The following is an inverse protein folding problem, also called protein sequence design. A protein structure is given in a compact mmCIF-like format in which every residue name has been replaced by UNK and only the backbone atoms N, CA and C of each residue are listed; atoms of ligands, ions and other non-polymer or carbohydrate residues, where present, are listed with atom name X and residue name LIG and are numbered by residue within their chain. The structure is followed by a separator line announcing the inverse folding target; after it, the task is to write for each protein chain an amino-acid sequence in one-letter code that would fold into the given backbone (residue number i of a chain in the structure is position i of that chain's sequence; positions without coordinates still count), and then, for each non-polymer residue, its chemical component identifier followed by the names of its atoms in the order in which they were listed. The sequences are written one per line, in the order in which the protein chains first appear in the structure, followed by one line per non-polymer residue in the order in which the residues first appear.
data_IF_488715132171
#
_entry.id   IF_488715132171
#
_cell.length_a   1.000
_cell.length_b   1.000
_cell.length_c   1.000
_cell.angle_alpha   90.00
_cell.angle_beta   90.00
_cell.angle_gamma   90.00
#
_symmetry.space_group_name_H-M   'P 1'
#
loop_
_entity.id
_entity.type
_entity.pdbx_description
1 polymer ?
#
# COMPACT_ATOMS: atom_id res chain seq x y z
N UNK A 1 19.76 12.07 -11.17
CA UNK A 1 20.69 13.46 -10.70
C UNK A 1 19.27 14.86 -10.17
N UNK A 2 18.43 14.59 -10.64
CA UNK A 2 17.48 15.38 -9.99
C UNK A 2 16.79 15.41 -8.73
N UNK A 3 17.33 13.94 -8.03
CA UNK A 3 17.05 13.73 -6.31
C UNK A 3 18.14 14.18 -5.55
N UNK A 4 19.70 14.49 -5.93
CA UNK A 4 20.31 15.12 -5.45
C UNK A 4 20.24 16.66 -5.63
N UNK A 5 19.07 17.15 -6.04
CA UNK A 5 19.16 18.57 -6.07
C UNK A 5 18.09 18.94 -4.96
N UNK A 6 17.10 18.18 -4.88
CA UNK A 6 15.90 17.63 -3.67
C UNK A 6 16.58 18.13 -2.10
N UNK A 7 17.75 16.96 -2.18
CA UNK A 7 18.17 16.39 -0.79
C UNK A 7 19.03 17.34 -0.23
N UNK A 8 20.44 18.00 -1.62
CA UNK A 8 21.27 18.61 -0.84
C UNK A 8 21.11 20.33 -1.25
N UNK A 9 20.46 20.75 -2.35
CA UNK A 9 20.29 22.25 -2.99
C UNK A 9 19.11 23.07 -2.28
N UNK A 10 18.00 22.15 -1.96
CA UNK A 10 17.30 22.59 -1.45
C UNK A 10 17.39 23.06 0.26
N UNK A 11 17.77 21.78 1.07
CA UNK A 11 18.09 22.50 2.67
C UNK A 11 19.47 23.58 2.57
N UNK A 12 20.20 23.25 1.43
CA UNK A 12 21.40 24.48 1.88
C UNK A 12 20.73 25.85 1.73
N UNK A 13 19.78 25.60 0.00
CA UNK A 13 19.09 27.20 0.43
C UNK A 13 18.59 27.95 1.34
N UNK A 14 17.66 26.24 1.90
CA UNK A 14 16.17 27.21 2.78
C UNK A 14 17.04 27.38 4.29
N UNK A 15 18.73 26.77 4.84
CA UNK A 15 19.79 27.18 5.52
C UNK A 15 20.18 28.63 5.02
N UNK A 16 20.67 28.55 4.44
CA UNK A 16 21.11 29.83 3.79
C UNK A 16 19.78 31.60 4.02
N UNK A 17 18.98 30.82 3.78
CA UNK A 17 17.60 31.72 4.09
C UNK A 17 17.29 32.10 5.01
N UNK A 18 17.51 30.74 5.79
CA UNK A 18 17.29 30.68 7.56
C UNK A 18 18.60 31.89 8.24
N UNK A 19 19.62 31.70 7.31
CA UNK A 19 20.95 32.60 8.24
C UNK A 19 20.69 34.25 8.11
N UNK A 20 19.72 34.22 7.00
CA UNK A 20 20.09 35.41 6.48
C UNK A 20 18.15 36.14 7.51
N UNK A 21 17.16 35.65 7.57
CA UNK A 21 15.75 35.45 8.59
C UNK A 21 16.66 35.88 9.76
N UNK A 22 17.47 34.92 10.22
CA UNK A 22 17.68 35.42 12.09
C UNK A 22 18.55 36.57 11.84
N UNK A 23 19.55 36.70 10.83
CA UNK A 23 20.25 38.08 11.07
C UNK A 23 19.27 39.67 10.65
N UNK A 24 18.08 39.32 10.24
CA UNK A 24 17.27 40.80 10.13
C UNK A 24 16.24 40.68 10.98
N UNK A 25 15.73 39.65 11.46
CA UNK A 25 14.34 39.35 12.35
C UNK A 25 14.28 38.65 13.58
N UNK A 26 15.24 38.43 14.40
CA UNK A 26 15.39 37.80 15.37
C UNK A 26 14.45 36.26 15.68
N UNK A 27 14.20 36.26 16.90
CA UNK A 27 13.82 35.17 17.77
C UNK A 27 12.59 34.45 16.97
N UNK A 28 11.71 35.42 16.55
CA UNK A 28 10.52 35.22 15.69
C UNK A 28 10.96 33.92 14.49
N UNK A 29 11.97 34.07 13.64
CA UNK A 29 12.37 33.93 12.74
C UNK A 29 12.94 32.07 13.30
N UNK A 30 13.92 32.15 13.66
CA UNK A 30 14.17 31.27 14.74
C UNK A 30 13.17 30.10 14.86
N UNK A 31 12.18 30.56 15.64
CA UNK A 31 10.57 30.00 15.91
C UNK A 31 10.07 28.93 14.77
N UNK A 32 9.74 30.13 13.77
CA UNK A 32 9.45 29.73 12.34
C UNK A 32 9.99 28.67 11.57
N UNK A 33 11.33 28.93 11.74
CA UNK A 33 12.56 27.82 10.93
C UNK A 33 12.07 26.66 11.43
N UNK A 34 11.77 26.65 13.02
CA UNK A 34 12.29 25.01 13.69
C UNK A 34 10.56 24.21 13.24
N UNK A 35 9.88 25.03 12.90
CA UNK A 35 8.49 24.73 12.46
C UNK A 35 8.45 24.29 11.39
N UNK A 36 9.00 24.87 10.31
CA UNK A 36 8.86 25.00 8.91
C UNK A 36 10.07 23.18 9.21
N UNK A 37 11.03 23.03 10.07
CA UNK A 37 12.31 22.45 9.54
C UNK A 37 11.42 20.93 10.21
N UNK A 38 10.42 21.03 10.93
CA UNK A 38 9.30 20.06 11.48
C UNK A 38 8.15 19.20 10.25
N UNK A 39 8.01 20.57 9.73
CA UNK A 39 6.70 20.06 8.71
C UNK A 39 7.65 19.64 7.77
N UNK A 40 8.91 19.71 7.24
CA UNK A 40 9.20 19.72 6.11
C UNK A 40 10.19 18.32 6.12
N UNK A 41 10.81 17.69 7.72
CA UNK A 41 10.73 16.38 7.75
C UNK A 41 9.57 15.39 8.03
N UNK A 42 8.53 15.87 8.83
CA UNK A 42 7.45 15.10 8.46
C UNK A 42 6.61 15.06 6.61
N UNK A 43 7.05 15.90 6.15
CA UNK A 43 7.12 15.69 4.30
C UNK A 43 7.91 14.55 4.19
N UNK A 44 9.15 14.89 4.11
CA UNK A 44 9.94 13.97 3.66
C UNK A 44 9.61 12.48 4.33
N UNK A 45 9.05 12.09 5.38
CA UNK A 45 8.67 11.10 6.22
C UNK A 45 7.14 10.25 5.90
N UNK A 46 6.57 11.05 5.03
CA UNK A 46 5.47 10.88 4.52
C UNK A 46 5.70 10.47 3.02
N UNK A 47 6.48 11.36 1.88
CA UNK A 47 7.24 10.96 1.21
C UNK A 47 7.68 9.47 0.86
N UNK A 48 8.66 9.54 2.12
CA UNK A 48 9.48 7.98 2.41
C UNK A 48 8.18 6.84 2.48
N UNK A 49 6.60 6.52 3.16
CA UNK A 49 5.70 5.90 3.22
C UNK A 49 5.47 6.02 1.62
N UNK A 50 5.05 7.06 0.99
CA UNK A 50 4.59 6.38 -0.42
C UNK A 50 5.38 5.57 -1.43
N UNK A 51 6.21 5.22 -0.85
CA UNK A 51 7.59 4.92 -1.90
C UNK A 51 7.43 3.15 -1.25
N UNK A 52 6.18 2.71 -1.78
CA UNK A 52 6.23 0.84 -1.38
C UNK A 52 7.16 0.53 -2.47
N UNK A 53 8.33 -0.41 -0.98
CA UNK A 53 9.05 -1.02 -1.66
C UNK A 53 8.89 -1.85 -3.16
N UNK A 54 9.88 -1.40 -4.05
CA UNK A 54 9.59 -2.10 -5.32
C UNK A 54 10.15 -3.70 -5.50
N UNK A 55 11.60 -3.83 -4.21
CA UNK A 55 11.96 -5.38 -4.21
C UNK A 55 11.65 -6.11 -3.37
N UNK A 56 11.21 -5.85 -2.56
CA UNK A 56 10.45 -6.57 -1.56
C UNK A 56 11.80 -6.25 -0.71
N UNK A 57 12.94 -6.03 -0.27
CA UNK A 57 13.73 -6.16 1.36
C UNK A 57 13.90 -5.45 1.79
N UNK A 58 13.79 -6.22 3.25
CA UNK A 58 13.68 -5.64 4.56
C UNK A 58 14.69 -4.56 4.97
N UNK A 59 15.50 -3.42 3.88
CA UNK A 59 15.98 -2.33 4.59
C UNK A 59 15.24 -1.13 4.90
N UNK A 60 14.08 -1.10 5.39
CA UNK A 60 12.99 0.30 6.04
C UNK A 60 13.28 0.22 7.66
N UNK A 61 14.27 -0.70 8.13
CA UNK A 61 14.92 -0.68 9.36
C UNK A 61 15.77 0.22 9.72
N UNK A 62 16.68 0.09 8.41
CA UNK A 62 18.12 0.90 8.65
C UNK A 62 17.47 2.24 8.38
N UNK A 63 16.78 2.70 7.26
CA UNK A 63 16.41 3.75 7.44
C UNK A 63 16.07 4.94 8.05
N UNK A 64 14.95 4.21 9.09
CA UNK A 64 14.50 4.51 10.11
C UNK A 64 15.47 4.60 11.16
N UNK A 65 16.17 4.09 11.46
CA UNK A 65 17.75 4.18 12.36
C UNK A 65 18.47 5.42 11.85
N UNK A 66 18.78 5.63 10.69
CA UNK A 66 19.49 6.47 10.40
C UNK A 66 18.85 7.75 10.33
N UNK A 67 17.51 8.10 9.83
CA UNK A 67 16.14 9.77 10.22
C UNK A 67 16.20 9.49 11.54
N UNK A 68 16.18 8.60 12.17
CA UNK A 68 15.97 8.79 13.73
C UNK A 68 17.06 9.30 14.26
N UNK A 69 18.58 8.94 14.01
CA UNK A 69 19.49 9.70 14.86
C UNK A 69 20.03 10.47 13.50
N UNK A 70 19.64 11.13 12.47
CA UNK A 70 19.80 12.17 11.96
C UNK A 70 18.84 13.40 12.52
N UNK A 71 17.99 13.11 13.19
CA UNK A 71 16.72 14.33 13.48
C UNK A 71 16.86 14.23 14.79
N UNK A 72 17.28 13.39 15.30
CA UNK A 72 17.83 13.29 17.08
C UNK A 72 18.95 14.40 16.83
N UNK A 73 20.18 14.36 16.08
CA UNK A 73 21.13 15.38 15.90
C UNK A 73 20.33 16.67 15.91
N UNK A 74 19.45 16.64 14.51
CA UNK A 74 19.20 18.06 14.04
C UNK A 74 18.02 19.02 15.17
N UNK A 75 17.34 18.01 16.05
CA UNK A 75 16.64 18.53 16.79
C UNK A 75 18.00 19.12 17.72
N UNK A 76 18.76 18.69 18.06
CA UNK A 76 19.77 18.97 19.64
C UNK A 76 20.37 20.14 18.76
N UNK A 77 20.93 20.38 17.30
CA UNK A 77 21.71 21.38 17.10
C UNK A 77 20.35 22.73 16.82
N UNK A 78 19.02 22.82 16.65
CA UNK A 78 18.12 23.15 16.35
C UNK A 78 18.19 24.12 17.84
N UNK A 79 18.14 23.16 19.19
CA UNK A 79 17.63 23.47 20.38
C UNK A 79 19.34 24.35 20.78
N UNK A 80 20.37 23.97 20.59
CA UNK A 80 21.61 24.58 20.77
C UNK A 80 21.87 25.96 20.04
N UNK A 81 21.80 26.29 18.93
CA UNK A 81 21.43 27.52 18.39
C UNK A 81 20.14 28.64 18.84
N UNK A 82 19.57 27.93 18.96
CA UNK A 82 18.16 28.84 19.76
C UNK A 82 18.36 29.39 21.22
N UNK A 83 19.53 28.27 22.07
CA UNK A 83 20.36 28.82 23.24
C UNK A 83 21.28 29.84 23.04
N UNK A 84 21.86 29.12 21.96
CA UNK A 84 23.18 30.65 21.71
C UNK A 84 22.32 31.63 21.01
N UNK A 85 21.61 32.19 20.54
CA UNK A 85 21.06 32.98 19.91
C UNK A 85 20.38 33.71 21.04
N UNK A 86 19.92 33.85 21.91
CA UNK A 86 19.56 33.92 23.18
C UNK A 86 20.39 34.43 24.02
N UNK A 87 21.69 33.94 24.26
CA UNK A 87 22.57 34.39 25.06
C UNK A 87 23.66 35.70 24.32
N UNK A 88 23.52 35.60 22.82
CA UNK A 88 24.34 36.70 22.03
C UNK A 88 22.71 38.05 22.04
N UNK A 89 21.88 37.89 22.14
CA UNK A 89 20.80 38.91 22.40
C UNK A 89 20.89 39.49 23.43
N UNK A 90 21.02 38.81 24.56
CA UNK A 90 21.34 39.21 25.79
C UNK A 90 22.47 40.12 26.16
N UNK A 91 23.66 39.27 25.22
CA UNK A 91 24.58 40.37 25.70
C UNK A 91 24.82 41.87 24.94
N UNK A 92 23.94 41.62 23.94
CA UNK A 92 23.94 42.98 23.10
C UNK A 92 22.79 44.18 23.88
N UNK A 93 22.06 43.87 24.44
CA UNK A 93 21.27 44.69 25.57
C UNK A 93 22.16 44.70 26.81
N UNK A 94 23.35 44.37 27.01
CA UNK A 94 23.99 44.62 28.44
C UNK A 94 23.70 43.59 29.47
N UNK A 95 22.80 42.61 29.06
CA UNK A 95 21.94 41.94 30.19
C UNK A 95 22.85 40.33 30.69
N UNK A 96 24.39 40.91 30.88
CA UNK A 96 25.37 40.05 30.83
C UNK A 96 25.33 38.19 32.08
N UNK A 97 24.12 38.23 33.33
CA UNK A 97 23.67 37.48 34.06
C UNK A 97 22.74 36.58 33.29
N UNK A 98 22.28 37.03 32.35
CA UNK A 98 21.21 36.06 31.52
C UNK A 98 21.71 35.59 30.28
N UNK A 99 22.63 36.90 29.68
CA UNK A 99 23.70 35.79 28.45
C UNK A 99 24.65 34.63 29.33
N UNK A 100 25.28 34.47 30.62
CA UNK A 100 25.87 33.63 31.06
C UNK A 100 25.09 32.86 31.34
N UNK A 101 23.89 32.73 32.18
CA UNK A 101 23.28 31.49 31.85
C UNK A 101 23.11 30.75 30.75
N UNK A 102 22.24 31.07 29.75
CA UNK A 102 22.26 30.57 28.72
C UNK A 102 23.67 30.01 27.94
N UNK A 103 24.48 30.85 28.51
CA UNK A 103 25.73 30.05 27.46
C UNK A 103 26.17 28.80 28.34
N UNK A 104 25.90 29.12 29.72
CA UNK A 104 25.83 27.82 30.65
C UNK A 104 25.24 26.77 30.26
N UNK A 105 23.90 26.98 29.60
CA UNK A 105 23.00 25.76 29.13
C UNK A 105 23.15 25.25 28.09
N UNK A 106 23.68 25.91 27.00
CA UNK A 106 24.71 25.72 25.78
C UNK A 106 25.25 24.61 25.89
N UNK A 107 26.14 24.74 26.82
CA UNK A 107 27.29 23.80 27.32
C UNK A 107 27.14 23.00 27.76
N UNK A 108 26.22 22.64 29.07
CA UNK A 108 25.32 21.92 30.06
C UNK A 108 24.88 20.68 28.91
N UNK A 109 23.65 21.34 28.41
CA UNK A 109 22.92 20.59 27.61
C UNK A 109 23.28 19.63 26.76
N UNK A 110 24.11 19.55 25.60
CA UNK A 110 24.86 18.34 25.67
C UNK A 110 25.88 17.41 26.24
N UNK A 111 26.10 18.26 27.08
CA UNK A 111 27.01 17.48 28.52
C UNK A 111 26.47 16.59 29.07
N UNK A 112 24.87 17.28 29.39
CA UNK A 112 24.11 15.96 30.34
C UNK A 112 23.24 15.14 29.35
N UNK A 113 23.45 15.48 28.04
CA UNK A 113 22.55 14.49 27.16
C UNK A 113 23.75 13.24 26.68
N UNK A 114 25.48 13.94 26.55
CA UNK A 114 26.07 12.70 26.87
C UNK A 114 26.21 11.95 27.87
N UNK A 115 26.49 13.02 29.23
CA UNK A 115 27.19 12.21 30.53
C UNK A 115 26.02 11.66 31.30
N UNK A 116 24.49 11.82 30.70
CA UNK A 116 23.20 11.06 31.30
C UNK A 116 23.17 9.64 30.18
N UNK A 117 24.18 8.38 30.84
CA UNK A 117 23.47 7.26 30.22
C UNK A 117 21.94 7.07 30.45
N UNK A 118 21.14 8.53 30.20
CA UNK A 118 19.59 8.50 30.36
C UNK A 118 19.05 7.76 28.72
N UNK A 119 19.61 8.35 27.81
CA UNK A 119 19.37 7.97 26.62
C UNK A 119 19.90 6.44 26.29
N UNK A 120 19.94 5.53 27.00
CA UNK A 120 20.09 4.13 26.35
C UNK A 120 19.64 3.84 25.24
N UNK A 121 19.95 3.80 24.24
CA UNK A 121 19.20 2.84 23.09
C UNK A 121 18.40 1.91 22.91
N UNK A 122 18.94 0.98 24.12
CA UNK A 122 18.02 -0.11 24.91
C UNK A 122 16.68 0.32 25.21
N UNK A 123 16.87 1.52 26.51
CA UNK A 123 15.67 1.90 27.20
C UNK A 123 14.74 2.92 26.34
N UNK A 124 15.26 3.18 25.14
CA UNK A 124 14.20 4.64 23.75
C UNK A 124 13.83 3.13 23.43
N UNK A 125 14.35 2.02 22.92
CA UNK A 125 13.45 0.67 22.09
C UNK A 125 12.96 0.26 22.65
N UNK A 126 13.18 0.31 24.30
CA UNK A 126 11.78 -0.71 25.42
C UNK A 126 10.48 0.31 25.23
N UNK A 127 11.28 1.44 25.44
CA UNK A 127 9.52 2.62 25.29
C UNK A 127 8.97 2.39 24.35
N UNK A 128 9.93 2.55 23.22
CA UNK A 128 9.32 2.44 21.23
C UNK A 128 8.38 1.13 21.52
N UNK A 129 8.81 0.22 21.69
CA UNK A 129 8.56 -1.06 21.84
C UNK A 129 6.72 -1.01 22.52
N UNK A 130 6.87 -0.51 24.07
CA UNK A 130 6.18 -0.44 24.90
C UNK A 130 4.88 0.36 24.85
N UNK A 131 5.28 1.76 24.11
CA UNK A 131 4.27 2.56 22.85
C UNK A 131 3.61 1.68 22.01
N UNK A 132 4.09 1.26 20.94
CA UNK A 132 3.37 0.29 20.01
C UNK A 132 3.32 -1.08 20.29
N UNK A 133 2.83 -1.23 21.57
CA UNK A 133 2.43 -2.78 22.01
C UNK A 133 0.93 -2.45 22.67
N UNK A 134 1.08 -0.98 23.44
CA UNK A 134 -0.30 -0.36 23.89
C UNK A 134 -0.74 0.36 22.84
N UNK A 135 -0.54 0.32 21.57
CA UNK A 135 -1.35 0.92 20.24
C UNK A 135 -2.57 0.32 20.20
N UNK A 136 -3.71 1.28 20.87
CA UNK A 136 -5.04 0.74 20.73
C UNK A 136 -5.55 0.08 19.18
N UNK A 137 -4.73 0.90 18.18
CA UNK A 137 -5.43 0.96 17.06
C UNK A 137 -4.43 -0.03 16.05
N UNK A 138 -3.33 -0.95 16.70
CA UNK A 138 -2.25 -2.00 16.18
C UNK A 138 -2.84 -3.03 16.75
N UNK A 139 -3.21 -2.90 18.34
CA UNK A 139 -4.22 -4.44 18.25
C UNK A 139 -4.91 -4.48 18.01
N UNK A 140 -6.12 -3.85 17.35
CA UNK A 140 -7.22 -3.86 16.72
C UNK A 140 -7.11 -4.03 15.47
N UNK A 141 -5.76 -4.19 14.91
CA UNK A 141 -5.28 -4.58 13.15
C UNK A 141 -5.04 -5.60 13.21
N UNK A 142 -4.15 -6.59 14.53
CA UNK A 142 -3.54 -7.10 14.44
C UNK A 142 -4.43 -8.82 15.19
N UNK A 143 -5.54 -7.89 16.12
CA UNK A 143 -6.55 -9.16 16.38
C UNK A 143 -7.65 -9.78 14.85
N UNK A 144 -7.61 -8.65 14.02
CA UNK A 144 -8.32 -8.81 12.70
C UNK A 144 -8.27 -9.46 11.72
N UNK A 145 -6.80 -9.01 11.96
CA UNK A 145 -5.37 -9.99 10.55
C UNK A 145 -5.66 -11.16 11.39
N UNK A 146 -5.58 -11.58 12.46
CA UNK A 146 -5.48 -12.98 13.03
C UNK A 146 -7.01 -13.38 12.87
N UNK A 147 -8.06 -13.24 13.14
CA UNK A 147 -9.23 -14.16 13.20
C UNK A 147 -10.06 -13.98 11.49
N UNK A 148 -9.68 -12.95 10.76
CA UNK A 148 -9.29 -13.03 8.94
C UNK A 148 -8.78 -14.36 8.65
N UNK A 149 -7.24 -14.37 8.96
CA UNK A 149 -6.20 -15.48 8.42
C UNK A 149 -6.85 -16.57 9.38
N UNK A 150 -7.44 -17.15 10.34
CA UNK A 150 -8.20 -18.34 11.42
C UNK A 150 -9.54 -18.54 10.08
N UNK A 151 -10.48 -17.42 9.93
CA UNK A 151 -11.87 -18.22 8.99
C UNK A 151 -11.55 -17.92 7.72
N UNK A 152 -10.07 -17.75 7.08
CA UNK A 152 -9.27 -18.55 5.82
C UNK A 152 -9.03 -19.78 5.76
N UNK A 153 -7.78 -20.16 7.02
CA UNK A 153 -7.43 -21.52 7.39
C UNK A 153 -9.39 -22.24 7.09
N UNK A 154 -9.99 -22.10 7.82
CA UNK A 154 -11.19 -22.58 8.21
C UNK A 154 -11.87 -22.76 6.62
N UNK A 155 -12.18 -22.09 6.29
CA UNK A 155 -12.74 -21.83 4.98
C UNK A 155 -11.89 -22.88 3.75
N UNK A 156 -10.50 -23.21 4.20
CA UNK A 156 -9.62 -24.10 3.17
C UNK A 156 -9.93 -25.40 3.59
N UNK A 157 -9.90 -25.80 4.93
CA UNK A 157 -9.66 -27.27 5.42
C UNK A 157 -11.20 -27.91 5.13
N UNK A 158 -12.09 -26.94 5.61
CA UNK A 158 -13.66 -27.65 5.88
C UNK A 158 -14.35 -27.76 4.63
N UNK A 159 -14.91 -28.54 3.83
CA UNK A 159 -15.17 -29.00 2.90
C UNK A 159 -16.36 -28.57 2.76
N UNK A 160 -17.47 -28.21 3.98
CA UNK A 160 -18.23 -27.83 4.44
C UNK A 160 -18.84 -26.61 4.49
N UNK A 161 -17.96 -25.54 5.19
CA UNK A 161 -18.35 -24.20 5.64
C UNK A 161 -17.65 -23.08 5.17
N UNK A 162 -17.52 -22.49 4.18
CA UNK A 162 -16.83 -21.06 4.20
C UNK A 162 -17.97 -19.78 5.19
N UNK A 163 -18.90 -20.35 5.54
CA UNK A 163 -19.46 -19.33 6.20
C UNK A 163 -18.68 -18.82 7.65
N UNK A 164 -18.05 -19.31 8.26
CA UNK A 164 -16.96 -18.45 9.30
C UNK A 164 -16.11 -17.36 8.47
N UNK A 165 -15.79 -17.55 7.03
CA UNK A 165 -15.06 -16.61 6.30
C UNK A 165 -15.83 -15.53 5.93
N UNK A 166 -16.93 -16.09 5.35
CA UNK A 166 -17.83 -15.08 5.13
C UNK A 166 -17.99 -13.83 5.91
N UNK A 167 -18.57 -14.91 7.04
CA UNK A 167 -19.11 -13.73 8.48
C UNK A 167 -18.07 -13.22 8.73
N UNK A 168 -16.60 -13.37 8.76
CA UNK A 168 -15.60 -12.94 9.67
C UNK A 168 -14.96 -11.66 8.69
N UNK A 169 -15.23 -12.06 7.34
CA UNK A 169 -14.42 -10.93 6.03
C UNK A 169 -15.64 -10.12 6.18
N UNK A 170 -17.00 -10.39 6.23
CA UNK A 170 -18.06 -9.39 6.29
C UNK A 170 -18.10 -7.99 7.80
N UNK A 171 -17.48 -8.65 8.59
CA UNK A 171 -17.97 -8.01 9.75
C UNK A 171 -16.44 -6.98 9.56
N UNK A 172 -15.56 -8.02 9.34
CA UNK A 172 -14.20 -6.88 9.48
C UNK A 172 -14.20 -5.54 8.36
N UNK A 173 -14.98 -6.13 7.16
CA UNK A 173 -15.10 -5.10 6.40
C UNK A 173 -15.69 -3.90 6.29
N UNK A 174 -16.99 -4.07 6.90
CA UNK A 174 -18.09 -2.70 7.54
C UNK A 174 -17.52 -2.41 8.89
N UNK A 175 -16.75 -3.01 9.46
CA UNK A 175 -16.73 -2.26 11.36
C UNK A 175 -15.14 -1.66 11.19
N UNK A 176 -14.30 -2.07 10.77
CA UNK A 176 -13.41 -2.08 11.00
C UNK A 176 -12.67 -0.78 10.53
N UNK A 177 -12.16 0.14 11.19
CA UNK A 177 -11.19 1.36 10.47
C UNK A 177 -10.22 0.96 9.47
N UNK A 178 -9.81 -0.31 9.62
CA UNK A 178 -8.79 -0.35 8.69
C UNK A 178 -9.11 -1.68 7.29
N UNK A 179 -10.05 -1.19 7.35
CA UNK A 179 -10.46 -2.50 6.01
C UNK A 179 -10.08 -2.23 4.61
N UNK A 180 -9.77 -0.91 4.14
CA UNK A 180 -8.83 -0.48 3.53
C UNK A 180 -7.38 -1.07 2.97
N UNK A 181 -7.12 -1.09 4.52
CA UNK A 181 -5.38 -1.75 4.91
C UNK A 181 -5.67 -3.52 4.28
N UNK A 182 -6.70 -4.44 5.04
CA UNK A 182 -7.25 -5.67 4.20
C UNK A 182 -7.76 -6.01 3.06
N UNK A 183 -7.49 -4.90 2.21
CA UNK A 183 -7.45 -4.80 0.60
C UNK A 183 -7.24 -6.11 -0.13
N UNK A 184 -5.74 -6.22 0.00
CA UNK A 184 -5.15 -7.43 -0.37
C UNK A 184 -5.36 -8.55 0.19
N UNK A 185 -5.81 -8.63 1.01
CA UNK A 185 -5.88 -9.98 2.17
C UNK A 185 -7.39 -10.75 1.78
N UNK A 186 -8.49 -9.69 1.47
CA UNK A 186 -9.48 -10.12 1.30
C UNK A 186 -9.74 -10.72 0.28
N UNK A 187 -8.87 -9.74 -1.59
CA UNK A 187 -8.99 -10.46 -2.51
C UNK A 187 -8.22 -11.65 -2.60
N UNK A 188 -7.01 -11.79 -1.91
CA UNK A 188 -6.36 -13.60 -1.96
C UNK A 188 -6.81 -14.04 -1.12
N UNK A 189 -7.41 -13.82 -0.15
CA UNK A 189 -8.37 -14.87 0.63
C UNK A 189 -9.44 -15.44 -0.37
N UNK A 190 -10.26 -14.52 -0.68
CA UNK A 190 -11.17 -15.00 -1.70
C UNK A 190 -10.79 -15.70 -2.36
N UNK A 191 -10.02 -15.46 -3.64
CA UNK A 191 -9.81 -16.14 -5.15
C UNK A 191 -9.61 -17.47 -4.53
N UNK A 192 -8.37 -18.03 -3.41
CA UNK A 192 -8.08 -18.95 -2.87
C UNK A 192 -9.29 -20.07 -2.48
N UNK A 193 -9.84 -19.30 -1.70
CA UNK A 193 -11.14 -20.29 -1.33
C UNK A 193 -11.91 -20.42 -2.93
N UNK A 194 -12.14 -19.51 -3.54
CA UNK A 194 -13.25 -19.54 -4.75
C UNK A 194 -12.57 -20.81 -5.65
N UNK A 195 -11.25 -20.53 -6.25
CA UNK A 195 -10.16 -21.57 -6.75
C UNK A 195 -10.34 -23.12 -6.29
N UNK A 196 -10.20 -23.49 -4.95
CA UNK A 196 -10.47 -24.37 -3.92
C UNK A 196 -12.44 -24.88 -4.46
N UNK A 197 -12.83 -24.10 -4.54
CA UNK A 197 -14.38 -24.36 -4.50
C UNK A 197 -14.66 -25.08 -5.95
N UNK A 198 -14.09 -23.97 -6.42
CA UNK A 198 -14.51 -24.45 -7.99
C UNK A 198 -13.69 -25.76 -8.18
N UNK A 199 -12.59 -25.41 -7.67
CA UNK A 199 -12.30 -27.22 -8.29
C UNK A 199 -12.98 -29.01 -7.72
N UNK A 200 -13.56 -28.25 -6.36
CA UNK A 200 -14.09 -29.54 -6.14
C UNK A 200 -15.60 -29.11 -6.66
N UNK A 201 -15.95 -28.92 -7.90
CA UNK A 201 -17.33 -28.59 -8.10
C UNK A 201 -18.37 -28.11 -7.29
N UNK A 202 -17.73 -27.78 -6.38
CA UNK A 202 -19.21 -26.74 -5.15
C UNK A 202 -19.33 -24.97 -5.24
N UNK A 203 -19.88 -24.95 -6.53
CA UNK A 203 -19.95 -23.82 -7.36
C UNK A 203 -21.07 -22.96 -6.51
N UNK A 204 -21.73 -23.70 -5.43
CA UNK A 204 -22.79 -23.09 -4.63
C UNK A 204 -22.32 -21.99 -3.52
N UNK A 205 -21.22 -22.60 -3.13
CA UNK A 205 -19.73 -21.93 -2.16
C UNK A 205 -19.28 -21.09 -2.44
N UNK A 206 -18.47 -21.48 -4.10
CA UNK A 206 -17.75 -20.46 -4.87
C UNK A 206 -18.86 -19.19 -5.13
N UNK A 207 -19.45 -18.99 -5.84
CA UNK A 207 -20.79 -18.63 -5.71
C UNK A 207 -21.03 -17.60 -4.33
N UNK A 208 -21.10 -18.09 -3.47
CA UNK A 208 -21.02 -17.35 -2.03
C UNK A 208 -20.12 -16.71 -2.14
N UNK A 209 -18.44 -16.65 -2.01
CA UNK A 209 -17.62 -15.98 -2.05
C UNK A 209 -17.64 -14.84 -3.05
N UNK A 210 -18.16 -15.16 -3.84
CA UNK A 210 -17.80 -14.02 -5.29
C UNK A 210 -19.03 -12.98 -4.80
N UNK A 211 -19.84 -13.54 -4.58
CA UNK A 211 -21.25 -12.61 -3.98
C UNK A 211 -21.08 -11.54 -2.93
N UNK A 212 -20.29 -12.18 -1.77
CA UNK A 212 -20.01 -11.89 -0.77
C UNK A 212 -18.61 -10.90 -0.84
N UNK A 213 -17.70 -11.18 -1.57
CA UNK A 213 -16.43 -10.17 -2.13
C UNK A 213 -17.41 -8.85 -2.44
N UNK A 214 -17.80 -8.90 -3.75
CA UNK A 214 -18.65 -7.94 -4.35
C UNK A 214 -19.40 -6.69 -3.77
N UNK A 215 -20.67 -7.60 -2.48
CA UNK A 215 -21.46 -6.96 -2.17
C UNK A 215 -21.37 -6.59 -0.46
N UNK A 216 -20.34 -7.00 0.06
CA UNK A 216 -19.79 -7.08 1.39
C UNK A 216 -18.46 -6.52 1.78
N UNK A 217 -17.64 -6.83 0.72
CA UNK A 217 -15.90 -6.25 0.99
C UNK A 217 -16.18 -5.16 0.35
N UNK A 218 -16.01 -5.09 -1.29
CA UNK A 218 -15.40 -4.09 -2.10
C UNK A 218 -15.97 -2.73 -1.58
N UNK A 219 -17.00 -2.39 -1.30
CA UNK A 219 -17.29 -1.03 -0.90
C UNK A 219 -17.22 -0.37 0.09
N UNK A 220 -15.94 -1.36 1.21
CA UNK A 220 -15.36 -1.02 2.13
C UNK A 220 -14.14 -0.92 1.95
N UNK A 221 -13.12 -2.10 1.59
CA UNK A 221 -11.77 -2.04 0.77
C UNK A 221 -11.71 -1.42 0.51
N UNK A 222 -12.26 -1.12 -0.59
CA UNK A 222 -11.47 -0.36 -2.12
C UNK A 222 -11.23 -1.44 -3.23
N UNK A 223 -10.60 -1.06 -4.04
CA UNK A 223 -10.10 -1.85 -5.28
C UNK A 223 -8.58 -2.17 -4.88
N UNK A 224 -8.46 -3.42 -4.93
CA UNK A 224 -6.70 -4.00 -5.02
C UNK A 224 -6.74 -4.62 -6.25
N UNK A 225 -5.57 -4.69 -6.70
CA UNK A 225 -4.98 -4.78 -8.49
C UNK A 225 -5.05 -6.52 -7.83
N UNK A 226 -4.93 -7.02 -6.90
CA UNK A 226 -5.42 -8.38 -6.39
C UNK A 226 -6.97 -9.17 -7.08
N UNK A 227 -7.63 -7.97 -7.00
CA UNK A 227 -9.30 -8.02 -7.40
C UNK A 227 -9.26 -8.77 -8.73
N UNK A 228 -8.42 -8.14 -9.39
CA UNK A 228 -8.16 -8.83 -10.90
C UNK A 228 -8.10 -10.26 -10.76
N UNK A 229 -7.61 -11.42 -10.16
CA UNK A 229 -6.98 -12.65 -9.73
C UNK A 229 -8.69 -12.90 -9.42
N UNK A 230 -9.64 -12.30 -8.58
CA UNK A 230 -10.46 -12.72 -8.07
C UNK A 230 -11.73 -12.85 -9.23
N UNK A 231 -12.01 -11.94 -9.83
CA UNK A 231 -12.18 -11.58 -11.24
C UNK A 231 -12.29 -12.37 -12.14
N UNK A 232 -10.61 -12.73 -12.66
CA UNK A 232 -10.39 -13.80 -13.46
C UNK A 232 -10.72 -15.25 -13.23
N UNK A 233 -10.77 -15.91 -12.07
CA UNK A 233 -11.79 -17.00 -11.32
C UNK A 233 -13.14 -17.02 -11.58
N UNK A 234 -13.80 -15.63 -11.22
CA UNK A 234 -15.37 -15.83 -11.07
C UNK A 234 -15.89 -15.85 -12.78
N UNK A 235 -14.84 -14.89 -13.64
CA UNK A 235 -15.54 -15.37 -14.60
C UNK A 235 -15.79 -17.37 -15.20
N UNK A 236 -14.25 -17.70 -14.78
CA UNK A 236 -14.50 -18.90 -15.34
C UNK A 236 -15.33 -19.72 -14.14
N UNK A 237 -15.25 -19.25 -13.04
CA UNK A 237 -17.01 -19.66 -12.38
C UNK A 237 -18.27 -19.86 -12.93
N UNK A 238 -18.58 -18.71 -13.67
CA UNK A 238 -19.57 -18.39 -14.04
C UNK A 238 -20.03 -18.81 -15.62
N UNK A 239 -18.77 -19.68 -15.94
CA UNK A 239 -18.93 -20.43 -17.60
C UNK A 239 -19.33 -22.00 -16.95
N UNK A 240 -18.50 -22.17 -15.34
CA UNK A 240 -18.44 -23.56 -15.56
C UNK A 240 -20.05 -23.79 -14.69
N UNK A 241 -20.49 -23.18 -14.04
CA UNK A 241 -21.88 -23.12 -13.43
C UNK A 241 -22.96 -22.75 -14.20
N UNK A 242 -22.46 -22.17 -15.66
CA UNK A 242 -23.53 -21.38 -16.66
C UNK A 242 -24.66 -20.87 -16.16
N UNK A 243 -24.13 -19.81 -15.23
CA UNK A 243 -24.61 -18.68 -14.64
C UNK A 243 -24.44 -17.35 -14.94
N UNK A 244 -24.78 -16.97 -16.27
CA UNK A 244 -24.62 -16.09 -17.01
C UNK A 244 -24.92 -14.41 -16.31
N UNK A 245 -25.83 -14.85 -15.13
CA UNK A 245 -26.02 -13.72 -14.29
C UNK A 245 -25.13 -13.16 -13.33
N UNK A 246 -23.72 -14.19 -12.84
CA UNK A 246 -22.90 -13.87 -12.16
C UNK A 246 -21.79 -13.40 -13.02
N UNK A 247 -21.43 -13.67 -14.33
CA UNK A 247 -20.63 -13.43 -15.44
C UNK A 247 -20.73 -11.79 -15.63
N UNK A 248 -22.00 -11.30 -15.93
CA UNK A 248 -22.01 -10.06 -15.84
C UNK A 248 -22.23 -9.15 -14.67
N UNK A 249 -22.44 -9.91 -13.51
CA UNK A 249 -22.00 -8.91 -12.17
C UNK A 249 -20.34 -8.82 -11.90
N UNK A 250 -19.96 -10.20 -12.21
CA UNK A 250 -18.45 -9.85 -12.29
C UNK A 250 -17.91 -8.89 -13.14
N UNK A 251 -18.51 -8.77 -14.52
CA UNK A 251 -17.61 -7.37 -15.38
C UNK A 251 -18.50 -5.86 -14.79
N UNK A 252 -19.92 -6.16 -14.25
CA UNK A 252 -20.42 -4.77 -13.89
C UNK A 252 -19.93 -4.20 -12.45
N UNK A 253 -19.26 -5.21 -11.60
CA UNK A 253 -18.87 -4.29 -10.17
C UNK A 253 -17.16 -4.59 -9.80
N UNK A 254 -16.61 -5.83 -10.89
CA UNK A 254 -15.13 -6.15 -10.57
C UNK A 254 -14.13 -5.59 -11.71
N UNK A 255 -15.06 -5.47 -12.77
CA UNK A 255 -14.00 -5.20 -13.77
C UNK A 255 -14.67 -3.52 -14.33
N UNK A 256 -15.80 -3.13 -14.78
CA UNK A 256 -16.27 -2.14 -15.09
C UNK A 256 -16.02 -0.73 -14.52
N UNK A 257 -16.17 -0.44 -12.96
CA UNK A 257 -16.11 0.96 -12.65
C UNK A 257 -14.55 1.01 -11.78
N UNK A 258 -13.93 -0.33 -12.01
CA UNK A 258 -12.32 -0.29 -11.85
C UNK A 258 -11.50 -0.25 -12.21
N UNK A 259 -11.77 -0.81 -13.38
CA UNK A 259 -10.56 -1.04 -14.81
C UNK A 259 -11.18 -0.53 -16.00
N UNK A 260 -10.00 0.29 -16.20
CA UNK A 260 -10.05 0.65 -17.34
C UNK A 260 -9.53 -0.32 -18.38
N UNK A 261 -10.80 -0.97 -19.13
CA UNK A 261 -10.32 -2.59 -19.75
C UNK A 261 -8.95 -2.34 -20.17
N UNK A 262 -8.31 -1.53 -21.06
CA UNK A 262 -7.48 -0.93 -21.69
C UNK A 262 -6.07 -1.52 -21.31
N UNK A 263 -6.46 -0.82 -19.69
CA UNK A 263 -4.98 -0.62 -18.26
C UNK A 263 -4.62 -2.09 -18.07
N UNK A 264 -5.67 -3.18 -18.35
CA UNK A 264 -5.08 -4.04 -17.56
C UNK A 264 -4.10 -5.16 -18.55
N UNK A 265 -2.59 -5.59 -17.59
CA UNK A 265 -1.54 -6.02 -18.07
C UNK A 265 -1.54 -7.76 -17.73
N UNK A 266 -2.72 -8.17 -16.86
CA UNK A 266 -2.85 -9.39 -16.49
C UNK A 266 -2.97 -10.63 -17.28
N UNK A 267 -2.21 -10.96 -18.07
CA UNK A 267 -2.59 -12.30 -19.16
C UNK A 267 -3.35 -13.17 -19.36
N UNK A 268 -3.66 -13.71 -17.69
CA UNK A 268 -4.50 -14.62 -16.95
C UNK A 268 -5.83 -14.48 -17.25
N UNK A 269 -5.93 -13.02 -17.32
CA UNK A 269 -7.37 -12.31 -17.06
C UNK A 269 -7.91 -11.97 -18.21
N UNK A 270 -6.64 -11.72 -19.06
CA UNK A 270 -7.24 -11.33 -20.51
C UNK A 270 -7.83 -12.41 -21.63
N UNK A 271 -7.18 -13.62 -21.45
CA UNK A 271 -7.51 -14.72 -21.99
C UNK A 271 -8.77 -15.20 -21.35
N UNK A 272 -9.07 -14.94 -19.49
CA UNK A 272 -10.04 -15.68 -19.33
C UNK A 272 -11.59 -14.59 -19.93
N UNK A 273 -11.24 -13.30 -19.92
CA UNK A 273 -12.38 -12.06 -21.06
C UNK A 273 -12.27 -12.96 -22.31
N UNK A 274 -11.34 -13.25 -23.47
CA UNK A 274 -11.37 -13.38 -24.43
C UNK A 274 -12.55 -15.17 -24.32
N UNK A 275 -12.31 -16.03 -23.40
CA UNK A 275 -13.08 -17.02 -23.45
C UNK A 275 -14.20 -17.00 -22.95
N UNK A 276 -14.64 -15.74 -22.02
CA UNK A 276 -15.78 -15.30 -21.79
C UNK A 276 -17.02 -14.33 -23.05
N UNK A 277 -16.29 -13.88 -23.90
CA UNK A 277 -16.77 -13.11 -25.01
C UNK A 277 -16.46 -14.90 -26.14
N UNK A 278 -15.91 -15.08 -26.42
CA UNK A 278 -15.98 -16.39 -27.28
C UNK A 278 -16.89 -17.24 -26.71
N UNK A 279 -17.57 -17.56 -26.08
CA UNK A 279 -18.90 -18.35 -25.44
C UNK A 279 -19.56 -17.45 -25.55
N UNK A 280 -20.05 -16.31 -25.55
CA UNK A 280 -20.95 -15.18 -25.85
C UNK A 280 -21.38 -15.24 -27.04
N UNK A 281 -20.36 -15.22 -28.06
CA UNK A 281 -20.23 -15.20 -29.77
C UNK A 281 -20.17 -13.57 -29.31
N UNK A 282 -19.57 -12.58 -29.20
CA UNK A 282 -19.19 -11.80 -29.35
C UNK A 282 -17.64 -11.24 -29.80
N UNK A 283 -17.27 -12.24 -30.96
CA UNK A 283 -16.23 -11.86 -32.13
C UNK A 283 -15.34 -10.73 -31.66
N UNK A 284 -16.43 -9.37 -31.79
CA UNK A 284 -15.21 -7.94 -32.31
C UNK A 284 -14.25 -7.86 -30.37
N UNK A 285 -14.69 -8.43 -29.15
CA UNK A 285 -14.43 -8.37 -28.02
C UNK A 285 -13.73 -9.17 -27.88
N UNK A 286 -14.04 -10.41 -28.62
CA UNK A 286 -12.94 -11.65 -28.20
C UNK A 286 -11.43 -11.66 -28.68
N UNK A 287 -11.45 -10.88 -29.75
CA UNK A 287 -10.44 -10.32 -30.24
C UNK A 287 -9.36 -9.80 -29.73
N UNK A 288 -9.97 -8.19 -29.79
CA UNK A 288 -9.56 -7.22 -28.86
C UNK A 288 -8.48 -7.87 -27.71
N UNK A 289 -9.29 -9.27 -26.37
CA UNK A 289 -8.71 -9.49 -26.03
C UNK A 289 -7.87 -10.31 -25.59
N UNK A 290 -8.09 -11.07 -26.99
CA UNK A 290 -7.14 -11.92 -27.55
C UNK A 290 -5.52 -11.26 -27.71
N UNK A 291 -5.68 -10.56 -28.83
CA UNK A 291 -4.76 -9.68 -28.71
C UNK A 291 -3.59 -8.85 -27.63
N UNK A 292 -4.40 -8.60 -26.57
CA UNK A 292 -4.05 -8.43 -25.76
C UNK A 292 -3.16 -9.11 -24.66
N UNK A 293 -3.60 -10.11 -24.44
CA UNK A 293 -3.01 -11.36 -23.82
C UNK A 293 -1.99 -11.76 -24.26
N UNK A 294 -1.79 -12.11 -26.05
CA UNK A 294 -0.56 -12.33 -27.07
C UNK A 294 -0.02 -11.18 -26.94
N UNK A 295 0.39 -10.22 -26.40
CA UNK A 295 1.35 -8.85 -26.61
C UNK A 295 1.50 -9.36 -24.67
N UNK A 296 1.00 -9.40 -24.13
CA UNK A 296 0.86 -9.64 -22.38
C UNK A 296 1.55 -11.08 -22.30
N UNK A 297 2.24 -12.08 -23.25
CA UNK A 297 2.94 -13.57 -22.97
C UNK A 297 1.58 -14.72 -23.15
N UNK A 298 0.97 -14.35 -23.10
CA UNK A 298 -0.31 -15.51 -23.78
C UNK A 298 0.27 -16.29 -24.81
N UNK A 299 0.36 -17.48 -24.83
CA UNK A 299 0.60 -18.25 -26.16
C UNK A 299 -0.39 -18.95 -26.86
N UNK A 300 0.04 -18.19 -28.54
CA UNK A 300 -1.41 -18.58 -29.40
C UNK A 300 -1.68 -20.40 -29.42
N UNK A 301 -1.11 -21.01 -29.27
CA UNK A 301 -1.69 -22.11 -29.00
C UNK A 301 -2.47 -22.63 -27.68
N UNK A 302 -2.54 -22.00 -27.19
CA UNK A 302 -3.64 -21.86 -25.79
C UNK A 302 -4.95 -21.14 -26.17
N UNK A 303 -5.22 -20.91 -26.92
CA UNK A 303 -6.32 -20.18 -27.87
C UNK A 303 -7.08 -21.05 -28.53
N UNK A 304 -5.94 -22.08 -29.53
CA UNK A 304 -6.11 -23.13 -30.20
C UNK A 304 -6.64 -24.19 -29.58
N UNK A 305 -6.21 -24.62 -28.12
CA UNK A 305 -6.56 -25.99 -27.60
C UNK A 305 -7.63 -25.74 -26.24
N UNK A 306 -8.29 -24.40 -26.11
CA UNK A 306 -9.22 -24.06 -25.34
C UNK A 306 -10.52 -24.48 -26.02
N UNK A 307 -11.55 -25.28 -25.62
CA UNK A 307 -12.87 -25.50 -26.38
C UNK A 307 -13.64 -24.64 -26.36
N UNK A 308 -13.23 -23.42 -25.60
CA UNK A 308 -14.33 -22.11 -25.81
C UNK A 308 -13.91 -21.30 -26.66
N UNK A 309 -13.04 -21.71 -27.91
CA UNK A 309 -13.00 -21.09 -29.10
C UNK A 309 -13.35 -22.02 -29.84
N UNK A 310 -13.60 -23.09 -30.12
CA UNK A 310 -14.26 -24.17 -30.92
C UNK A 310 -14.71 -23.81 -32.14
N UNK A 311 -15.73 -22.83 -32.04
CA UNK A 311 -16.84 -21.72 -32.81
C UNK A 311 -15.77 -21.03 -33.72
N UNK A 312 -14.69 -20.43 -33.50
CA UNK A 312 -13.74 -19.43 -34.16
C UNK A 312 -12.24 -20.71 -35.10
N UNK A 313 -12.68 -21.65 -34.36
CA UNK A 313 -10.96 -22.24 -34.88
C UNK A 313 -10.97 -22.20 -36.50
N UNK A 314 -11.83 -21.85 -37.35
CA UNK A 314 -11.79 -21.87 -38.78
C UNK A 314 -11.99 -20.44 -38.94
N UNK A 315 -12.28 -19.34 -38.10
CA UNK A 315 -12.49 -17.91 -38.46
C UNK A 315 -11.29 -16.98 -38.86
N UNK A 316 -11.42 -16.59 -40.02
CA UNK A 316 -10.24 -16.07 -41.03
C UNK A 316 -9.19 -14.86 -39.88
N UNK A 317 -10.50 -14.06 -39.38
CA UNK A 317 -9.54 -13.20 -38.47
C UNK A 317 -9.12 -13.74 -37.15
N UNK A 318 -9.54 -14.58 -36.28
CA UNK A 318 -9.49 -15.23 -35.50
C UNK A 318 -8.12 -16.13 -35.56
N UNK A 319 -7.62 -16.94 -36.70
CA UNK A 319 -6.20 -16.94 -37.35
C UNK A 319 -5.35 -16.22 -37.51
N UNK A 320 -6.00 -15.70 -38.33
CA UNK A 320 -5.00 -14.50 -38.55
C UNK A 320 -4.14 -13.53 -37.42
N UNK A 321 -4.95 -13.32 -36.38
CA UNK A 321 -4.55 -12.96 -35.24
C UNK A 321 -3.39 -13.53 -34.69
N UNK A 322 -4.08 -14.81 -33.94
CA UNK A 322 -3.06 -16.07 -33.28
C UNK A 322 -1.79 -16.42 -34.11
N UNK A 323 -1.74 -15.72 -35.56
CA UNK A 323 -0.23 -15.66 -36.36
C UNK A 323 0.44 -14.74 -36.27
N UNK A 324 -0.26 -13.65 -36.09
CA UNK A 324 0.73 -12.40 -35.97
C UNK A 324 1.76 -12.11 -34.72
N UNK A 325 0.78 -12.69 -33.57
CA UNK A 325 1.50 -13.01 -32.28
C UNK A 325 2.85 -14.30 -32.18
N UNK A 326 3.12 -14.20 -32.97
CA UNK A 326 4.32 -15.28 -32.85
C UNK A 326 5.85 -14.79 -32.70
#
# INVERSE_FOLDING_TARGET
MEILVCFLIIPAIMFMAALVAIYQHGLIAVALWSVLGALYAGVIFQLFKGFGDPLGRTHSFEWLEFFRDSFSALVLITITLMIYYAAVHFLKSGSYLFASFFLILTLMFPLTFVLTDGFSPSKFKNLIVSLDKKNPFKQTYEKSDKALKAAFNDGMNDKKSIRPFVKISTKIAKSSPYAKRFSFQFANYSTKILISRTKNKDYGAAKKIVNNYIDNILPFSEYHQKTNDLASNALVLSVLSNDQKLGQKVMDELLGPHVETNTIKNEILLFNLACYYALKRQKGKMLDFIARALSHGKKAEQFLSDSDFEYYWEDKEFIALLQSGK
#
